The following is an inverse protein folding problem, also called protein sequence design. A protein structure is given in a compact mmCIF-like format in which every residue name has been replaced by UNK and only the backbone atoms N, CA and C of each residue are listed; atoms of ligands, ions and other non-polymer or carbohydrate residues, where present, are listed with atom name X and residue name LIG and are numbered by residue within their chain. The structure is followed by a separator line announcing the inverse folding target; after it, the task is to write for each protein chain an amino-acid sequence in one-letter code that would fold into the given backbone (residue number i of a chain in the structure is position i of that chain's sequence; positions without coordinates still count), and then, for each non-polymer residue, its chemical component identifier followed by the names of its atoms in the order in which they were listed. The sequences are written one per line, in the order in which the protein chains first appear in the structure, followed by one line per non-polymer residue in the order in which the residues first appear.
data_IF_091361383793
#
_entry.id   IF_091361383793
#
_cell.length_a   1.000
_cell.length_b   1.000
_cell.length_c   1.000
_cell.angle_alpha   90.00
_cell.angle_beta   90.00
_cell.angle_gamma   90.00
#
_symmetry.space_group_name_H-M   'P 1'
#
loop_
_entity.id
_entity.type
_entity.pdbx_description
1 polymer ?
#
# COMPACT_ATOMS: atom_id res chain seq x y z
N UNK A 1 -19.61 -18.92 -10.59
CA UNK A 1 -20.09 -18.61 -11.85
C UNK A 1 -19.52 -18.80 -12.92
N UNK A 2 -18.17 -19.31 -12.69
CA UNK A 2 -17.68 -20.44 -13.82
C UNK A 2 -18.40 -21.13 -14.34
N UNK A 3 -19.06 -21.46 -13.33
CA UNK A 3 -19.99 -23.22 -14.17
C UNK A 3 -21.32 -22.96 -14.45
N UNK A 4 -21.75 -22.09 -14.32
CA UNK A 4 -23.31 -20.97 -14.96
C UNK A 4 -22.59 -20.02 -16.26
N UNK A 5 -21.03 -20.48 -16.74
CA UNK A 5 -20.92 -19.35 -18.13
C UNK A 5 -20.83 -18.17 -18.29
N UNK A 6 -21.27 -17.04 -16.94
CA UNK A 6 -20.47 -16.07 -16.55
C UNK A 6 -19.13 -15.86 -16.14
N UNK A 7 -18.14 -15.14 -17.20
CA UNK A 7 -16.61 -14.59 -16.98
C UNK A 7 -16.51 -13.15 -16.59
N UNK A 8 -17.47 -12.62 -15.19
CA UNK A 8 -17.03 -11.52 -15.20
C UNK A 8 -15.80 -11.00 -14.72
N UNK A 9 -15.16 -11.73 -14.77
CA UNK A 9 -14.13 -11.40 -13.77
C UNK A 9 -12.72 -11.16 -15.04
N UNK A 10 -12.96 -11.32 -16.13
CA UNK A 10 -12.75 -10.89 -17.62
C UNK A 10 -12.55 -9.58 -17.77
N UNK A 11 -13.86 -8.53 -17.46
CA UNK A 11 -13.98 -7.62 -17.29
C UNK A 11 -13.87 -6.59 -16.02
N UNK A 12 -13.64 -7.54 -15.21
CA UNK A 12 -13.71 -6.61 -13.93
C UNK A 12 -11.62 -6.64 -13.09
N UNK A 13 -11.49 -5.81 -12.75
CA UNK A 13 -9.91 -6.14 -11.80
C UNK A 13 -10.58 -6.74 -10.24
N UNK A 14 -11.53 -6.34 -10.02
CA UNK A 14 -12.02 -6.61 -8.36
C UNK A 14 -13.42 -6.97 -7.87
N UNK A 15 -13.76 -8.53 -7.85
CA UNK A 15 -14.81 -9.04 -7.56
C UNK A 15 -15.58 -8.45 -6.22
N UNK A 16 -15.08 -8.35 -5.91
CA UNK A 16 -15.69 -7.63 -4.06
C UNK A 16 -16.25 -6.55 -4.37
N UNK A 17 -16.77 -5.78 -5.32
CA UNK A 17 -17.19 -4.45 -5.51
C UNK A 17 -18.52 -4.74 -5.49
N UNK A 18 -19.21 -3.40 -4.79
CA UNK A 18 -20.55 -3.15 -5.02
C UNK A 18 -21.20 -3.49 -5.85
N UNK A 19 -21.12 -3.17 -7.16
CA UNK A 19 -21.43 -3.98 -9.06
C UNK A 19 -21.32 -4.78 -8.70
N UNK A 20 -20.65 -5.63 -8.13
CA UNK A 20 -20.64 -6.85 -8.87
C UNK A 20 -21.53 -8.12 -7.28
N UNK A 21 -21.57 -7.35 -6.36
CA UNK A 21 -22.51 -7.94 -5.30
C UNK A 21 -23.88 -7.76 -5.54
N UNK A 22 -24.35 -6.64 -5.83
CA UNK A 22 -25.27 -6.40 -6.88
C UNK A 22 -26.17 -7.09 -8.08
N UNK A 23 -25.02 -7.89 -8.72
CA UNK A 23 -25.20 -8.70 -9.83
C UNK A 23 -25.54 -9.86 -9.40
N UNK A 24 -24.47 -10.47 -8.39
CA UNK A 24 -24.76 -11.87 -7.70
C UNK A 24 -26.56 -11.79 -7.00
N UNK A 25 -26.38 -10.76 -6.54
CA UNK A 25 -28.07 -10.74 -5.58
C UNK A 25 -29.06 -10.90 -7.01
N UNK A 26 -28.92 -9.82 -7.96
CA UNK A 26 -29.77 -10.10 -8.95
C UNK A 26 -29.52 -11.74 -9.82
N UNK A 27 -28.58 -11.95 -9.67
CA UNK A 27 -28.71 -13.47 -9.98
C UNK A 27 -29.76 -14.56 -9.22
N UNK A 28 -29.33 -14.44 -8.00
CA UNK A 28 -30.26 -15.03 -6.93
C UNK A 28 -31.49 -14.63 -7.16
N UNK A 29 -32.12 -13.42 -7.12
CA UNK A 29 -33.50 -13.45 -7.12
C UNK A 29 -33.98 -13.71 -8.55
N UNK A 30 -33.38 -14.43 -9.78
CA UNK A 30 -33.82 -15.29 -11.00
C UNK A 30 -33.71 -14.19 -12.42
N UNK A 31 -32.98 -12.43 -12.18
CA UNK A 31 -32.76 -11.41 -13.32
C UNK A 31 -31.47 -12.18 -13.83
N UNK A 32 -31.47 -12.72 -14.84
CA UNK A 32 -30.50 -13.41 -15.83
C UNK A 32 -30.65 -12.67 -17.01
N UNK A 33 -30.85 -11.38 -17.26
CA UNK A 33 -30.92 -10.82 -18.32
C UNK A 33 -29.92 -10.17 -18.47
N UNK A 34 -28.37 -10.05 -19.36
CA UNK A 34 -27.61 -9.06 -19.21
C UNK A 34 -27.94 -8.01 -19.66
N UNK A 35 -28.52 -7.80 -20.25
CA UNK A 35 -28.84 -5.74 -20.53
C UNK A 35 -29.07 -5.42 -19.13
N UNK A 36 -29.92 -5.98 -18.54
CA UNK A 36 -30.29 -5.84 -16.99
C UNK A 36 -29.16 -5.53 -15.98
N UNK A 37 -28.71 -6.91 -16.10
CA UNK A 37 -27.13 -6.74 -15.39
C UNK A 37 -26.50 -6.08 -15.64
N UNK A 38 -26.37 -5.33 -16.92
CA UNK A 38 -24.96 -4.70 -16.71
C UNK A 38 -25.55 -2.80 -16.79
N UNK A 39 -26.61 -2.68 -16.67
CA UNK A 39 -27.11 -1.49 -15.79
C UNK A 39 -26.94 -1.32 -14.24
N UNK A 40 -26.38 -2.48 -13.42
CA UNK A 40 -26.44 -2.40 -11.96
C UNK A 40 -24.85 -2.27 -12.25
N UNK A 41 -23.90 -1.96 -13.32
CA UNK A 41 -22.39 -1.87 -12.81
C UNK A 41 -22.23 -0.25 -13.03
N UNK A 42 -21.98 0.05 -12.16
CA UNK A 42 -21.27 1.68 -11.75
C UNK A 42 -19.94 1.60 -12.17
N UNK A 43 -19.91 2.14 -13.27
CA UNK A 43 -18.38 2.39 -14.14
C UNK A 43 -18.31 1.62 -15.12
N UNK A 44 -16.86 1.59 -15.46
CA UNK A 44 -16.59 0.20 -16.49
C UNK A 44 -16.29 0.71 -17.78
N UNK A 45 -17.28 1.51 -18.57
CA UNK A 45 -17.46 2.78 -19.65
C UNK A 45 -16.32 1.80 -20.84
N UNK A 46 -15.83 1.69 -21.13
CA UNK A 46 -15.14 0.65 -22.06
C UNK A 46 -15.79 -0.25 -22.61
N UNK A 47 -15.98 -1.38 -21.37
CA UNK A 47 -16.41 -2.71 -21.48
C UNK A 47 -18.04 -2.75 -21.82
N UNK A 48 -18.24 -1.51 -21.09
CA UNK A 48 -19.89 -2.08 -21.87
C UNK A 48 -20.10 -0.99 -22.82
N UNK A 49 -19.31 -0.03 -23.65
CA UNK A 49 -19.17 0.31 -25.33
C UNK A 49 -18.71 -0.64 -25.96
N UNK A 50 -17.91 -1.58 -25.61
CA UNK A 50 -17.47 -2.90 -26.36
C UNK A 50 -18.53 -3.30 -26.38
N UNK A 51 -19.50 -3.94 -25.59
CA UNK A 51 -20.58 -5.48 -25.19
C UNK A 51 -19.54 -6.19 -24.58
N UNK A 52 -18.22 -6.63 -24.75
CA UNK A 52 -18.30 -7.57 -23.71
C UNK A 52 -18.16 -7.55 -22.30
N UNK A 53 -18.91 -6.93 -21.79
CA UNK A 53 -19.30 -6.92 -20.51
C UNK A 53 -20.42 -7.49 -20.61
N UNK A 54 -21.43 -7.55 -21.41
CA UNK A 54 -22.95 -8.27 -21.77
C UNK A 54 -22.45 -9.47 -22.42
N UNK A 55 -21.43 -9.70 -23.49
CA UNK A 55 -20.68 -10.92 -23.55
C UNK A 55 -20.79 -11.83 -21.88
N UNK A 56 -19.97 -11.34 -21.83
CA UNK A 56 -19.60 -11.75 -19.63
C UNK A 56 -20.46 -12.11 -19.19
N UNK A 57 -21.39 -11.33 -19.13
CA UNK A 57 -22.51 -11.58 -18.42
C UNK A 57 -23.48 -12.75 -18.92
N UNK A 58 -23.37 -12.92 -20.18
CA UNK A 58 -24.52 -13.97 -20.95
C UNK A 58 -23.75 -15.45 -20.31
N UNK A 59 -24.75 -16.15 -19.77
CA UNK A 59 -24.30 -17.95 -19.34
C UNK A 59 -26.02 -17.85 -18.69
N UNK A 60 -25.88 -19.49 -18.76
CA UNK A 60 -27.12 -20.02 -18.59
C UNK A 60 -27.04 -20.78 -16.63
N UNK A 61 -27.97 -19.65 -16.18
CA UNK A 61 -27.97 -19.50 -14.44
C UNK A 61 -29.35 -20.62 -14.08
N UNK A 62 -29.02 -21.79 -13.94
CA UNK A 62 -29.81 -22.70 -13.56
C UNK A 62 -29.98 -22.87 -12.03
N UNK A 63 -31.31 -22.99 -11.76
CA UNK A 63 -31.61 -23.21 -9.75
C UNK A 63 -30.28 -23.62 -9.21
N UNK A 64 -30.34 -25.12 -9.34
CA UNK A 64 -29.04 -25.10 -8.44
C UNK A 64 -27.86 -23.74 -7.98
N UNK A 65 -27.20 -23.21 -9.42
CA UNK A 65 -26.22 -22.54 -9.45
C UNK A 65 -26.60 -21.34 -8.68
N UNK A 66 -27.98 -21.09 -8.54
CA UNK A 66 -28.56 -19.96 -7.67
C UNK A 66 -28.29 -20.11 -6.12
N UNK A 67 -28.80 -21.26 -5.63
CA UNK A 67 -28.49 -21.65 -4.30
C UNK A 67 -27.24 -21.56 -4.17
N UNK A 68 -26.16 -22.00 -4.93
CA UNK A 68 -24.93 -22.31 -4.87
C UNK A 68 -24.69 -21.29 -4.34
N UNK A 69 -24.71 -19.62 -5.53
CA UNK A 69 -24.43 -18.21 -5.09
C UNK A 69 -25.31 -17.44 -4.17
N UNK A 70 -26.09 -18.58 -3.53
CA UNK A 70 -26.64 -17.55 -2.07
C UNK A 70 -25.96 -17.86 -1.00
N UNK A 71 -25.41 -19.94 -0.93
CA UNK A 71 -24.46 -19.41 0.22
C UNK A 71 -23.37 -19.18 0.44
N UNK A 72 -22.75 -18.91 -1.19
CA UNK A 72 -21.30 -18.52 -1.12
C UNK A 72 -21.14 -17.11 -0.65
N UNK A 73 -22.38 -15.99 -1.50
CA UNK A 73 -22.65 -14.97 -0.76
C UNK A 73 -23.03 -14.72 0.56
N UNK A 74 -23.77 -15.62 1.24
CA UNK A 74 -24.09 -16.05 2.43
C UNK A 74 -22.47 -15.73 3.71
N UNK A 75 -21.90 -17.10 2.99
CA UNK A 75 -20.43 -17.08 3.32
C UNK A 75 -19.44 -15.90 3.53
N UNK A 76 -20.14 -15.07 2.22
CA UNK A 76 -19.18 -13.36 1.88
C UNK A 76 -19.23 -12.68 3.01
N UNK A 77 -20.51 -12.06 3.29
CA UNK A 77 -21.07 -11.30 4.00
C UNK A 77 -20.75 -11.62 5.70
N UNK A 78 -20.94 -12.79 6.11
CA UNK A 78 -20.19 -13.58 7.14
C UNK A 78 -18.76 -13.11 7.57
N UNK A 79 -18.42 -13.39 6.43
CA UNK A 79 -16.70 -12.91 6.43
C UNK A 79 -16.54 -10.86 6.39
N UNK A 80 -17.34 -10.79 5.55
CA UNK A 80 -16.79 -9.28 5.89
C UNK A 80 -17.40 -8.75 7.31
N UNK A 81 -18.89 -9.38 7.68
CA UNK A 81 -19.07 -8.50 9.03
C UNK A 81 -18.34 -9.00 9.90
N UNK A 82 -17.66 -10.04 9.68
CA UNK A 82 -16.52 -10.87 10.80
C UNK A 82 -15.09 -9.95 10.21
N UNK A 83 -14.92 -9.04 9.25
CA UNK A 83 -13.36 -8.45 9.60
C UNK A 83 -13.99 -7.33 10.11
N UNK A 84 -15.02 -6.48 9.84
CA UNK A 84 -15.27 -5.24 10.20
C UNK A 84 -15.49 -5.28 11.93
N UNK A 85 -16.21 -6.19 12.24
CA UNK A 85 -15.87 -6.52 14.03
C UNK A 85 -14.68 -6.45 14.60
N UNK A 86 -13.77 -7.31 14.10
CA UNK A 86 -12.33 -7.25 14.66
C UNK A 86 -11.93 -6.16 14.04
N UNK A 87 -11.48 -5.22 13.17
CA UNK A 87 -11.50 -3.51 12.88
C UNK A 87 -11.67 -3.27 14.20
N UNK A 88 -13.32 -2.81 14.11
CA UNK A 88 -13.63 -2.51 15.97
C UNK A 88 -13.13 -3.01 16.81
N UNK A 89 -13.20 -4.27 17.15
CA UNK A 89 -12.81 -4.57 18.49
C UNK A 89 -10.75 -3.96 18.50
N UNK A 90 -10.14 -4.37 17.03
CA UNK A 90 -8.92 -3.80 17.47
C UNK A 90 -8.41 -2.38 17.69
N UNK A 91 -9.45 -1.74 17.22
CA UNK A 91 -9.43 0.35 17.85
C UNK A 91 -9.77 0.01 19.04
N UNK A 92 -10.75 -0.65 19.53
CA UNK A 92 -11.15 -0.21 20.68
C UNK A 92 -9.84 -0.63 21.73
N UNK A 93 -9.32 -1.99 21.75
CA UNK A 93 -7.93 -2.76 22.37
C UNK A 93 -6.87 -1.25 22.04
N UNK A 94 -6.42 -0.64 21.33
CA UNK A 94 -5.77 0.35 20.82
C UNK A 94 -6.11 1.78 21.20
N UNK A 95 -7.40 1.88 21.06
CA UNK A 95 -7.46 3.16 21.77
C UNK A 95 -7.46 2.87 23.43
N UNK A 96 -8.15 1.97 24.23
CA UNK A 96 -7.96 1.69 25.83
C UNK A 96 -6.12 1.65 26.29
N UNK A 97 -5.34 0.82 25.15
CA UNK A 97 -3.90 0.48 25.75
C UNK A 97 -3.20 1.71 25.38
N UNK A 98 -2.96 1.81 23.94
CA UNK A 98 -1.92 2.95 23.32
C UNK A 98 -2.61 4.05 22.48
N UNK A 99 -3.40 4.71 23.08
CA UNK A 99 -3.66 6.13 22.53
C UNK A 99 -2.95 7.16 21.98
N UNK A 100 -1.88 6.91 22.92
CA UNK A 100 -0.65 8.51 22.64
C UNK A 100 -0.20 7.90 21.17
N UNK A 101 0.44 6.75 21.16
CA UNK A 101 1.31 5.73 20.21
C UNK A 101 0.43 5.77 18.73
N UNK A 102 -0.92 5.83 19.08
CA UNK A 102 -1.72 5.88 17.94
C UNK A 102 -2.08 7.26 17.22
N UNK A 103 -1.99 8.08 18.39
CA UNK A 103 -1.98 9.87 17.98
C UNK A 103 -0.93 10.08 16.87
N UNK A 104 0.14 9.79 17.87
CA UNK A 104 1.92 10.01 16.93
C UNK A 104 1.95 8.99 15.62
N UNK A 105 1.80 7.81 15.51
CA UNK A 105 2.16 7.24 14.19
C UNK A 105 0.96 7.77 12.94
N UNK A 106 -0.34 8.16 13.48
CA UNK A 106 -1.26 9.26 12.61
C UNK A 106 -0.56 10.29 12.25
N UNK A 107 0.59 11.08 12.60
CA UNK A 107 0.89 12.06 12.34
C UNK A 107 2.19 12.18 11.25
N UNK A 108 2.56 10.73 11.02
CA UNK A 108 3.11 10.37 9.36
C UNK A 108 2.23 10.33 8.40
N UNK A 109 2.72 10.97 7.54
CA UNK A 109 2.66 10.92 6.31
C UNK A 109 1.70 9.43 5.25
N UNK A 110 0.84 9.27 5.35
CA UNK A 110 0.93 8.33 4.76
C UNK A 110 0.66 6.65 5.77
N UNK A 111 0.16 7.02 6.88
CA UNK A 111 -0.27 6.16 8.18
C UNK A 111 -1.36 6.34 8.02
N UNK A 112 -2.59 5.36 8.12
CA UNK A 112 -4.03 5.54 8.78
C UNK A 112 -4.26 4.95 9.91
N UNK A 113 -5.13 5.25 10.39
CA UNK A 113 -5.88 4.19 11.47
C UNK A 113 -5.54 2.87 11.52
N UNK A 114 -6.02 1.94 10.42
CA UNK A 114 -5.64 0.47 10.26
C UNK A 114 -4.34 0.47 10.32
N UNK A 115 -3.40 1.34 9.55
CA UNK A 115 -1.87 0.86 9.63
C UNK A 115 -1.07 1.06 11.33
N UNK A 116 -1.83 2.03 11.68
CA UNK A 116 -1.07 2.19 12.76
C UNK A 116 -1.54 1.17 14.02
N UNK A 117 -2.95 0.94 13.65
CA UNK A 117 -2.96 -0.48 14.70
C UNK A 117 -2.27 -1.91 14.38
N UNK A 118 -1.95 -1.71 13.29
CA UNK A 118 -0.96 -3.04 12.31
C UNK A 118 0.59 -2.84 12.89
N UNK A 119 0.62 -1.83 12.97
CA UNK A 119 2.23 -1.14 12.99
C UNK A 119 2.27 -1.65 15.12
N UNK A 120 1.25 -1.21 15.78
CA UNK A 120 1.16 -1.50 17.56
C UNK A 120 1.48 -2.74 17.21
N UNK A 121 0.33 -4.04 16.73
CA UNK A 121 0.32 -5.16 16.94
C UNK A 121 1.57 -6.42 16.62
N UNK A 122 2.35 -5.34 15.38
CA UNK A 122 3.20 -6.51 15.12
C UNK A 122 4.50 -5.76 15.82
N UNK A 123 4.76 -4.30 16.59
CA UNK A 123 5.74 -3.81 17.48
C UNK A 123 5.65 -3.90 18.91
N UNK A 124 4.33 -4.53 19.45
CA UNK A 124 4.01 -3.99 20.50
C UNK A 124 4.12 -2.45 20.93
N UNK A 125 4.14 -1.34 20.53
CA UNK A 125 4.71 -0.41 21.07
C UNK A 125 5.72 0.44 21.07
N UNK A 126 6.24 -0.56 21.88
CA UNK A 126 7.78 -0.36 23.13
C UNK A 126 8.72 -0.59 21.77
N UNK A 127 9.33 0.14 21.44
CA UNK A 127 10.32 0.90 20.41
C UNK A 127 12.08 -0.03 21.01
N UNK A 128 11.90 -0.10 22.51
CA UNK A 128 13.29 -0.43 23.34
C UNK A 128 13.51 -1.76 22.91
N UNK A 129 12.39 -2.30 22.61
CA UNK A 129 12.71 -3.90 22.03
C UNK A 129 14.01 -4.27 20.69
N UNK A 130 13.81 -2.85 19.71
CA UNK A 130 15.11 -2.77 19.03
C UNK A 130 16.00 -1.48 19.58
N UNK A 131 17.27 -1.78 19.72
CA UNK A 131 18.43 -0.96 19.83
C UNK A 131 18.80 0.05 19.57
N UNK A 132 18.28 -0.17 17.88
CA UNK A 132 17.97 1.06 16.84
C UNK A 132 17.22 1.16 15.99
N UNK A 133 16.76 2.18 14.99
CA UNK A 133 15.97 2.01 13.63
C UNK A 133 16.58 1.22 12.55
N UNK A 134 17.71 0.93 12.67
CA UNK A 134 18.24 -0.62 11.66
C UNK A 134 17.79 -2.04 11.69
N UNK A 135 18.02 -2.23 13.45
CA UNK A 135 17.09 -3.20 13.79
C UNK A 135 16.05 -3.42 12.91
N UNK A 136 14.74 -2.56 13.64
CA UNK A 136 13.30 -2.87 13.21
C UNK A 136 13.36 -2.61 11.48
N UNK A 137 14.36 -1.75 11.12
CA UNK A 137 14.14 -2.19 9.49
C UNK A 137 14.52 -3.41 8.87
N UNK A 138 15.80 -4.08 9.86
CA UNK A 138 16.41 -5.62 9.26
C UNK A 138 15.23 -6.74 9.14
N UNK A 139 14.47 -6.07 10.64
CA UNK A 139 13.43 -7.73 11.44
C UNK A 139 12.36 -7.35 9.96
N UNK A 140 11.89 -6.36 9.71
CA UNK A 140 10.55 -6.30 8.84
C UNK A 140 11.19 -6.72 7.21
N UNK A 141 12.23 -6.93 7.11
CA UNK A 141 12.85 -7.45 5.74
C UNK A 141 13.48 -6.23 5.09
N UNK A 142 13.24 -5.22 5.27
CA UNK A 142 13.31 -3.63 4.30
C UNK A 142 14.50 -3.17 4.00
N UNK A 143 15.66 -4.04 4.75
CA UNK A 143 17.09 -3.54 3.81
C UNK A 143 17.58 -4.78 3.36
N UNK A 144 17.99 -3.99 2.19
CA UNK A 144 19.14 -5.04 1.35
C UNK A 144 20.01 -5.92 2.05
N UNK A 145 20.23 -6.87 1.52
CA UNK A 145 20.75 -8.05 1.68
C UNK A 145 22.97 -7.36 1.45
N UNK A 146 23.42 -7.64 3.23
CA UNK A 146 24.70 -7.90 2.63
C UNK A 146 25.55 -8.90 2.14
N UNK A 147 25.46 -9.18 1.31
CA UNK A 147 25.61 -10.39 0.31
C UNK A 147 27.35 -9.72 -0.26
N UNK A 148 28.23 -9.72 0.43
CA UNK A 148 29.59 -9.52 -0.35
C UNK A 148 30.25 -10.47 0.48
N UNK A 149 31.39 -11.38 -0.59
CA UNK A 149 32.18 -11.92 -0.60
C UNK A 149 33.70 -11.49 -1.36
N UNK A 150 34.89 -11.47 -0.88
CA UNK A 150 36.42 -11.06 -1.42
C UNK A 150 35.93 -9.71 -2.36
N UNK A 151 35.29 -8.71 -1.63
CA UNK A 151 35.34 -6.96 -2.27
C UNK A 151 34.30 -7.72 -3.63
N UNK A 152 33.16 -8.74 -3.70
CA UNK A 152 32.59 -8.32 -4.99
C UNK A 152 30.80 -8.45 -4.21
N UNK A 153 30.32 -8.09 -4.41
CA UNK A 153 28.45 -7.69 -4.27
C UNK A 153 27.87 -8.93 -5.23
N UNK A 154 26.92 -9.95 -3.94
CA UNK A 154 26.25 -10.96 -4.97
C UNK A 154 25.20 -10.65 -5.13
N UNK A 155 24.53 -10.31 -3.83
CA UNK A 155 23.24 -9.92 -4.20
C UNK A 155 22.98 -8.79 -3.55
N UNK A 156 21.87 -7.77 -3.91
CA UNK A 156 21.32 -6.75 -3.57
C UNK A 156 19.77 -6.51 -3.10
N UNK A 157 19.24 -8.00 -3.05
CA UNK A 157 17.16 -8.06 -2.63
C UNK A 157 17.64 -7.56 -1.04
N UNK A 158 16.08 -7.15 -1.10
CA UNK A 158 16.03 -7.12 0.32
C UNK A 158 15.82 -8.53 1.31
N UNK A 159 15.96 -8.27 2.22
CA UNK A 159 16.25 -9.94 3.04
C UNK A 159 14.44 -10.18 3.39
N UNK A 160 14.73 -11.27 3.89
CA UNK A 160 13.38 -12.23 4.46
C UNK A 160 13.19 -11.65 6.07
N UNK A 161 11.83 -11.12 6.35
CA UNK A 161 11.62 -10.19 7.44
C UNK A 161 10.34 -10.66 7.74
N UNK A 162 9.75 -9.57 8.59
CA UNK A 162 7.88 -9.90 8.67
C UNK A 162 7.61 -9.08 8.05
N UNK A 163 6.72 -9.93 7.32
CA UNK A 163 5.61 -10.22 6.17
C UNK A 163 4.26 -9.09 6.33
N UNK A 164 3.81 -9.21 7.61
CA UNK A 164 2.99 -8.20 7.75
C UNK A 164 3.10 -6.93 7.91
N UNK A 165 4.33 -6.42 8.68
CA UNK A 165 4.69 -5.06 9.00
C UNK A 165 5.43 -4.61 7.59
N UNK A 166 6.17 -5.60 6.71
CA UNK A 166 6.57 -5.05 5.43
C UNK A 166 5.10 -4.46 4.51
N UNK A 167 4.54 -5.41 4.23
CA UNK A 167 3.59 -5.01 3.46
C UNK A 167 2.55 -3.99 3.86
N UNK A 168 2.17 -3.46 5.16
CA UNK A 168 2.12 -2.40 5.98
C UNK A 168 2.41 -0.95 5.39
N UNK A 169 3.39 -1.25 5.28
CA UNK A 169 5.05 0.08 5.29
C UNK A 169 4.76 0.29 3.38
N UNK A 170 4.58 -0.72 3.01
CA UNK A 170 4.53 -0.65 1.43
C UNK A 170 3.22 0.08 0.79
N UNK A 171 2.09 -0.15 1.55
CA UNK A 171 0.81 0.37 1.09
C UNK A 171 1.29 1.79 1.53
N UNK A 172 1.54 2.40 2.79
CA UNK A 172 1.97 3.12 3.77
C UNK A 172 3.03 4.25 2.78
N UNK A 173 4.06 3.54 2.21
CA UNK A 173 4.88 4.22 1.27
C UNK A 173 3.37 4.71 -0.18
N UNK A 174 2.91 3.60 -0.54
CA UNK A 174 2.20 3.89 -1.50
C UNK A 174 1.22 5.24 -1.42
N UNK A 175 0.67 5.03 -0.12
CA UNK A 175 -0.38 6.54 0.44
C UNK A 175 0.86 8.06 -0.06
N UNK A 176 2.03 8.02 1.16
CA UNK A 176 3.15 8.56 1.14
C UNK A 176 3.48 9.66 -0.28
N UNK A 177 3.18 8.50 -1.09
CA UNK A 177 4.09 9.03 -2.29
C UNK A 177 3.28 9.66 -3.41
N UNK A 178 1.93 9.81 -3.36
CA UNK A 178 0.48 10.51 -3.77
C UNK A 178 0.36 11.53 -2.81
N UNK A 179 0.61 11.22 -1.91
CA UNK A 179 0.14 13.11 -1.07
C UNK A 179 0.79 13.87 -1.69
N UNK A 180 0.52 14.94 -1.97
CA UNK A 180 0.81 16.69 -2.03
C UNK A 180 0.94 16.77 -1.32
N UNK A 181 2.75 17.85 -1.36
CA UNK A 181 3.69 18.92 -0.17
C UNK A 181 4.19 17.49 0.73
N UNK A 182 3.87 16.78 0.38
CA UNK A 182 4.76 15.83 1.13
C UNK A 182 6.33 14.90 0.66
N UNK A 183 7.37 15.10 1.60
CA UNK A 183 8.69 15.02 1.27
C UNK A 183 8.93 13.65 0.50
N UNK A 184 8.18 12.86 1.27
CA UNK A 184 8.09 11.40 0.63
C UNK A 184 7.87 11.36 -1.02
N UNK A 185 6.59 12.21 -1.23
CA UNK A 185 6.64 12.29 -3.21
C UNK A 185 8.16 12.29 -3.95
N UNK A 186 8.43 13.69 -3.20
CA UNK A 186 9.52 14.61 -3.89
C UNK A 186 10.77 13.40 -4.03
N UNK A 187 10.89 12.44 -2.56
CA UNK A 187 11.77 11.87 -2.69
C UNK A 187 11.60 10.20 -3.31
N UNK A 188 10.51 10.09 -3.37
CA UNK A 188 10.00 9.11 -4.11
C UNK A 188 10.37 9.37 -5.95
N UNK A 189 9.34 10.09 -6.14
CA UNK A 189 10.57 11.03 -8.05
C UNK A 189 11.66 10.81 -8.12
N UNK A 190 11.98 11.71 -7.21
CA UNK A 190 13.94 11.99 -7.36
C UNK A 190 14.31 10.04 -7.46
N UNK A 191 14.15 9.26 -6.85
CA UNK A 191 14.64 8.03 -6.61
C UNK A 191 14.03 7.16 -7.98
N UNK A 192 12.78 7.23 -8.31
CA UNK A 192 12.38 6.84 -9.57
C UNK A 192 13.03 6.96 -11.06
N UNK A 193 13.24 8.56 -10.73
CA UNK A 193 14.34 8.59 -11.86
C UNK A 193 15.55 7.83 -12.14
N UNK A 194 15.94 7.55 -11.34
CA UNK A 194 17.37 6.37 -11.21
C UNK A 194 17.16 5.28 -10.83
N UNK A 195 16.15 4.81 -10.06
CA UNK A 195 15.81 3.04 -10.21
C UNK A 195 14.36 2.81 -10.54
N UNK A 196 14.14 1.21 -10.73
CA UNK A 196 13.10 1.04 -10.64
C UNK A 196 11.83 1.58 -9.90
N UNK A 197 11.08 1.95 -10.02
CA UNK A 197 9.86 2.42 -9.32
C UNK A 197 9.63 1.42 -8.03
N UNK A 198 9.42 0.25 -8.18
CA UNK A 198 9.13 -0.65 -6.72
C UNK A 198 10.64 -0.54 -6.19
N UNK A 199 11.34 -0.49 -6.35
CA UNK A 199 12.73 -0.35 -5.88
C UNK A 199 13.02 1.15 -4.91
N UNK A 200 12.51 2.33 -5.67
CA UNK A 200 12.17 3.29 -5.46
C UNK A 200 11.11 3.59 -4.29
N UNK A 201 10.21 2.65 -4.16
CA UNK A 201 8.96 2.61 -3.54
C UNK A 201 9.77 1.77 -1.80
N UNK A 202 10.07 0.91 -2.35
CA UNK A 202 11.23 -0.19 -0.47
C UNK A 202 12.05 1.22 -0.11
N UNK A 203 12.65 2.13 -0.56
CA UNK A 203 13.44 2.70 0.14
C UNK A 203 12.49 4.20 0.86
N UNK A 204 11.47 4.37 0.49
CA UNK A 204 10.54 5.21 1.05
C UNK A 204 9.98 4.71 2.03
N UNK A 205 9.11 3.27 1.74
CA UNK A 205 8.65 2.34 3.09
C UNK A 205 9.74 2.06 4.45
N UNK A 206 10.99 1.87 4.17
CA UNK A 206 12.37 1.41 4.84
C UNK A 206 12.38 3.08 5.60
N UNK A 207 12.33 3.88 5.10
CA UNK A 207 12.57 5.45 5.27
C UNK A 207 11.61 5.93 6.42
N UNK A 208 10.21 5.23 6.04
CA UNK A 208 8.92 5.95 6.70
C UNK A 208 8.80 4.76 7.55
N UNK A 209 9.18 3.84 7.53
CA UNK A 209 9.82 2.63 9.18
C UNK A 209 10.67 3.23 10.06
N UNK A 210 11.90 3.69 9.74
CA UNK A 210 13.02 4.71 10.80
C UNK A 210 12.71 5.85 11.29
N UNK A 211 11.13 6.05 10.81
CA UNK A 211 10.76 7.49 11.38
C UNK A 211 9.63 7.10 11.72
N UNK A 212 8.62 5.82 11.82
CA UNK A 212 8.02 5.48 13.01
C UNK A 212 8.65 5.32 14.17
N UNK A 213 9.61 4.57 13.73
CA UNK A 213 10.42 4.17 15.05
C UNK A 213 11.01 5.43 16.21
N UNK A 214 11.51 6.36 15.68
CA UNK A 214 11.43 7.46 16.11
C UNK A 214 10.97 8.29 16.83
N UNK A 215 9.40 8.44 16.10
CA UNK A 215 8.13 8.67 16.51
C UNK A 215 8.07 7.84 17.87
N UNK A 216 7.95 6.81 17.84
CA UNK A 216 7.28 5.92 19.07
C UNK A 216 8.34 5.59 19.94
N UNK A 217 9.77 5.70 19.76
CA UNK A 217 10.60 5.74 20.83
C UNK A 217 10.96 6.97 21.39
N UNK A 218 10.72 7.98 20.95
CA UNK A 218 10.99 9.41 21.44
C UNK A 218 9.60 9.78 22.37
N UNK A 219 8.73 9.44 21.50
CA UNK A 219 7.21 9.67 21.87
C UNK A 219 6.41 11.10 21.52
N UNK A 220 7.77 11.60 20.29
CA UNK A 220 7.05 12.51 19.84
C UNK A 220 6.37 12.43 18.59
N UNK A 221 5.36 13.62 18.29
CA UNK A 221 4.63 13.80 16.57
C UNK A 221 5.49 14.03 15.48
N UNK A 222 5.34 13.13 14.64
CA UNK A 222 6.30 13.24 13.28
C UNK A 222 6.40 15.18 13.34
N UNK A 223 6.96 15.68 12.84
CA UNK A 223 7.71 17.17 12.29
C UNK A 223 8.24 16.87 11.26
N UNK A 224 7.59 17.58 9.77
CA UNK A 224 8.09 17.72 8.89
C UNK A 224 9.26 18.43 8.67
N UNK A 225 9.90 19.30 9.76
CA UNK A 225 10.77 20.21 9.46
C UNK A 225 12.30 19.26 9.86
N UNK A 226 11.73 18.46 10.49
CA UNK A 226 13.56 17.68 10.77
C UNK A 226 13.76 16.49 9.58
N UNK A 227 12.82 16.40 8.73
CA UNK A 227 13.30 15.41 7.63
C UNK A 227 14.35 16.22 6.87
N UNK A 228 14.40 17.70 7.02
CA UNK A 228 15.68 18.33 5.95
C UNK A 228 17.40 18.70 6.61
N UNK A 229 17.50 17.72 7.37
CA UNK A 229 18.75 17.55 7.20
C UNK A 229 19.32 17.07 6.18
N UNK A 230 20.29 18.04 5.34
CA UNK A 230 20.81 17.31 4.36
C UNK A 230 22.73 17.73 5.05
N UNK A 231 22.98 16.30 4.79
CA UNK A 231 24.24 16.23 5.32
C UNK A 231 25.29 17.84 4.73
N UNK A 232 25.68 18.44 5.56
CA UNK A 232 26.88 19.95 4.91
C UNK A 232 27.06 19.48 4.10
N UNK A 233 27.85 18.45 4.24
CA UNK A 233 29.32 17.93 3.15
C UNK A 233 28.68 17.82 2.40
N UNK A 234 27.88 17.26 1.51
CA UNK A 234 26.83 16.52 0.36
C UNK A 234 26.38 18.06 -0.21
N UNK A 235 26.10 19.34 0.57
CA UNK A 235 25.24 20.34 0.18
C UNK A 235 26.72 20.90 -0.09
N UNK A 236 27.60 21.44 0.41
CA UNK A 236 28.70 22.08 -0.19
C UNK A 236 29.55 21.71 -1.41
N UNK A 237 29.45 20.02 -1.63
CA UNK A 237 29.62 18.95 -2.72
C UNK A 237 29.18 19.32 -3.42
N UNK A 238 27.58 19.38 -3.83
CA UNK A 238 26.55 19.94 -4.99
C UNK A 238 26.79 21.15 -5.13
N UNK A 239 27.09 22.31 -4.41
CA UNK A 239 27.20 23.95 -4.58
C UNK A 239 28.59 23.31 -5.29
N UNK A 240 29.64 23.34 -4.97
CA UNK A 240 30.60 22.96 -5.81
C UNK A 240 30.57 22.53 -7.33
N UNK A 241 29.81 21.70 -7.57
CA UNK A 241 29.69 21.01 -8.31
C UNK A 241 28.74 21.95 -9.80
N UNK A 242 27.44 22.51 -9.33
CA UNK A 242 26.92 23.49 -9.78
C UNK A 242 28.08 24.79 -10.14
N UNK A 243 28.42 25.10 -9.29
CA UNK A 243 29.41 26.55 -9.54
C UNK A 243 30.68 25.97 -10.94
N UNK A 244 30.81 24.95 -10.66
CA UNK A 244 31.80 24.53 -11.92
C UNK A 244 31.43 24.18 -13.30
N UNK A 245 29.95 23.69 -13.18
CA UNK A 245 29.61 23.49 -14.64
C UNK A 245 28.86 24.37 -15.00
N UNK A 246 28.33 25.98 -14.44
CA UNK A 246 27.82 27.37 -14.59
C UNK A 246 29.31 27.68 -15.20
N UNK A 247 30.74 28.36 -14.61
CA UNK A 247 31.84 28.36 -14.98
C UNK A 247 31.86 27.36 -16.62
N UNK A 248 31.79 26.15 -16.57
CA UNK A 248 32.35 26.02 -17.61
C UNK A 248 31.24 26.01 -19.05
N UNK A 249 29.91 26.47 -18.48
CA UNK A 249 29.02 26.82 -19.93
C UNK A 249 29.18 28.19 -20.09
N UNK A 250 29.79 29.34 -19.20
CA UNK A 250 30.18 30.79 -19.09
C UNK A 250 31.87 30.41 -20.45
N UNK A 251 32.15 29.53 -19.92
CA UNK A 251 33.63 29.58 -21.03
C UNK A 251 33.41 28.95 -22.90
N UNK A 252 32.31 28.43 -22.42
CA UNK A 252 31.82 28.18 -23.72
C UNK A 252 30.61 29.35 -24.56
N UNK A 253 30.38 29.72 -23.81
CA UNK A 253 29.53 30.98 -24.90
C UNK A 253 30.43 32.19 -24.79
N UNK A 254 31.85 32.51 -24.35
CA UNK A 254 33.00 33.38 -24.68
C UNK A 254 33.68 33.00 -25.72
#
# INVERSE_FOLDING_TARGET
MVMSGIRIGSCMSNLGTKSVMNIISALIEGKSDPCQLEKLVYGNTANKRSGKLREALSGNVKEHHRVQLEWEKEAYDLFEKQTQLCLIRMNEICNEHFPKEMEYLQTIPGVSLVSSMLIIAETGAEMSVFETSGKITGWAGLRPRNDESAGKYKCTATTKGNKYLRSVFVQVAWAASRMKNSYYREKFNRLAMRKPRKKALIAIARKLLTVSWHVLHDKCPYNPLLAHVYDPVKVAAKIAYHKREIERTEKLLS
#
